data_IF_547553587911
#
_entry.id   IF_547553587911
#
_cell.length_a   1.000
_cell.length_b   1.000
_cell.length_c   1.000
_cell.angle_alpha   90.00
_cell.angle_beta   90.00
_cell.angle_gamma   90.00
#
_symmetry.space_group_name_H-M   'P 1'
#
loop_
_entity.id
_entity.type
_entity.pdbx_description
1 polymer ?
#
# COMPACT_ATOMS: atom_id res chain seq x y z
N UNK A 1 2.55 31.76 -21.54
CA UNK A 1 3.44 30.41 -20.86
C UNK A 1 2.03 29.40 -20.33
N UNK A 2 2.49 28.37 -20.60
CA UNK A 2 1.58 27.30 -20.19
C UNK A 2 2.37 26.28 -18.96
N UNK A 3 1.75 26.25 -17.96
CA UNK A 3 2.26 25.68 -16.71
C UNK A 3 2.46 24.20 -17.17
N UNK A 4 3.52 23.62 -16.24
CA UNK A 4 4.01 22.51 -16.82
C UNK A 4 3.10 21.77 -15.60
N UNK A 5 2.37 21.07 -15.96
CA UNK A 5 1.57 19.67 -15.47
C UNK A 5 2.82 18.76 -14.77
N UNK A 6 3.28 18.93 -14.28
CA UNK A 6 4.64 18.01 -13.41
C UNK A 6 3.29 16.95 -12.48
N UNK A 7 3.36 16.10 -12.79
CA UNK A 7 1.88 15.04 -12.17
C UNK A 7 2.96 15.10 -10.45
N UNK A 8 1.50 15.48 -9.67
CA UNK A 8 2.12 14.97 -8.64
C UNK A 8 3.00 14.25 -8.49
N UNK A 9 4.21 13.39 -7.16
CA UNK A 9 4.68 12.44 -7.41
C UNK A 9 4.03 11.85 -6.88
N UNK A 10 3.16 12.03 -5.76
CA UNK A 10 2.45 10.88 -5.24
C UNK A 10 0.89 10.46 -5.74
N UNK A 11 0.67 9.12 -6.21
CA UNK A 11 -0.62 9.18 -6.57
C UNK A 11 -2.02 9.02 -4.93
N UNK A 12 -2.56 9.96 -4.83
CA UNK A 12 -3.31 10.59 -3.60
C UNK A 12 -4.30 9.20 -3.35
N UNK A 13 -5.25 9.26 -5.12
CA UNK A 13 -6.02 8.47 -4.83
C UNK A 13 -5.67 6.63 -4.25
N UNK A 14 -4.36 6.25 -5.10
CA UNK A 14 -4.24 4.57 -4.19
C UNK A 14 -3.59 5.07 -3.01
N UNK A 15 -3.02 6.04 -2.58
CA UNK A 15 -2.73 6.14 -0.89
C UNK A 15 -3.60 6.28 -0.08
N UNK A 16 -4.84 6.91 -0.42
CA UNK A 16 -5.80 6.83 0.72
C UNK A 16 -6.73 5.78 0.42
N UNK A 17 -6.76 5.01 -0.29
CA UNK A 17 -7.14 3.86 -0.56
C UNK A 17 -6.45 2.44 0.36
N UNK A 18 -5.24 2.79 0.23
CA UNK A 18 -4.49 1.68 0.94
C UNK A 18 -4.78 2.04 2.46
N UNK A 19 -4.84 3.27 3.07
CA UNK A 19 -4.98 3.56 4.40
C UNK A 19 -6.77 3.07 4.64
N UNK A 20 -7.37 3.17 3.37
CA UNK A 20 -8.52 3.24 4.36
C UNK A 20 -8.55 1.53 4.17
N UNK A 21 -8.32 1.00 3.33
CA UNK A 21 -8.58 -0.41 3.16
C UNK A 21 -7.98 -1.44 4.47
N UNK A 22 -6.76 -1.03 4.92
CA UNK A 22 -6.52 -1.22 6.37
C UNK A 22 -7.31 -0.61 7.69
N UNK A 23 -8.14 0.23 7.77
CA UNK A 23 -9.00 0.42 8.35
C UNK A 23 -10.49 0.09 8.47
N UNK A 24 -10.73 -0.89 7.13
CA UNK A 24 -11.73 -2.03 6.99
C UNK A 24 -12.29 -3.50 8.01
N UNK A 25 -13.18 -3.51 8.30
CA UNK A 25 -13.67 -5.07 8.75
C UNK A 25 -12.77 -6.20 7.78
N UNK A 26 -12.65 -7.23 8.12
CA UNK A 26 -11.67 -8.34 7.17
C UNK A 26 -13.43 -8.90 6.29
N UNK A 27 -14.80 -8.52 6.57
CA UNK A 27 -15.39 -8.61 5.67
C UNK A 27 -16.03 -7.84 4.78
N UNK A 28 -15.56 -6.37 4.84
CA UNK A 28 -15.67 -5.19 3.71
C UNK A 28 -14.29 -5.27 2.79
N UNK A 29 -12.95 -5.78 3.48
CA UNK A 29 -11.87 -5.58 2.65
C UNK A 29 -12.09 -6.45 1.17
N UNK A 30 -12.92 -7.82 1.37
CA UNK A 30 -13.09 -8.05 -0.38
C UNK A 30 -14.23 -7.08 -1.22
N UNK A 31 -14.92 -6.03 -0.75
CA UNK A 31 -15.97 -5.50 -0.81
C UNK A 31 -15.42 -4.20 -2.21
N UNK A 32 -15.43 -3.78 -3.64
CA UNK A 32 -14.65 -3.16 -3.65
C UNK A 32 -15.54 -1.76 -3.69
N UNK A 33 -17.07 -2.01 -3.10
CA UNK A 33 -17.70 -0.36 -2.91
C UNK A 33 -17.26 0.09 -1.58
N UNK A 34 -16.43 -0.64 -0.79
CA UNK A 34 -16.34 -0.06 0.35
C UNK A 34 -14.94 0.89 -0.07
N UNK A 35 -14.44 0.83 -0.75
CA UNK A 35 -13.02 1.72 -1.58
C UNK A 35 -14.16 2.91 -2.24
N UNK A 36 -15.16 3.19 -2.67
CA UNK A 36 -15.99 4.08 -3.35
C UNK A 36 -15.56 5.38 -3.35
N UNK A 37 -15.33 5.65 -2.34
CA UNK A 37 -15.46 6.91 -1.55
C UNK A 37 -13.61 7.65 -1.86
N UNK A 38 -13.20 6.67 -2.24
CA UNK A 38 -11.72 7.00 -2.66
C UNK A 38 -11.59 6.66 -4.26
N UNK A 39 -12.06 6.10 -4.70
CA UNK A 39 -12.41 5.74 -6.13
C UNK A 39 -12.88 7.32 -6.86
N UNK A 40 -11.42 7.89 -7.40
CA UNK A 40 -11.77 9.28 -7.77
C UNK A 40 -11.54 9.50 -9.32
N UNK A 41 -10.57 8.34 -9.80
CA UNK A 41 -10.31 8.04 -11.40
C UNK A 41 -10.65 7.12 -11.37
N UNK A 42 -9.62 5.88 -11.26
CA UNK A 42 -10.30 4.79 -11.12
C UNK A 42 -11.58 3.99 -10.73
N UNK A 43 -11.93 3.20 -11.04
CA UNK A 43 -13.26 2.11 -10.64
C UNK A 43 -12.84 1.71 -8.87
N UNK A 44 -14.30 1.37 -8.18
CA UNK A 44 -13.32 0.91 -6.89
C UNK A 44 -13.29 -0.66 -6.96
N UNK A 45 -13.03 -1.46 -8.12
CA UNK A 45 -12.39 -2.79 -8.46
C UNK A 45 -10.97 -2.48 -8.73
N UNK A 46 -10.80 -1.65 -9.69
CA UNK A 46 -9.30 -1.28 -10.19
C UNK A 46 -8.58 -0.79 -8.90
N UNK A 47 -9.02 0.06 -7.75
CA UNK A 47 -8.42 0.39 -6.91
C UNK A 47 -8.38 -0.83 -5.80
N UNK A 48 -9.10 -1.53 -5.29
CA UNK A 48 -9.33 -2.73 -4.78
C UNK A 48 -8.04 -3.80 -5.41
N UNK A 49 -7.99 -4.29 -6.62
CA UNK A 49 -6.75 -4.97 -7.22
C UNK A 49 -5.36 -4.64 -7.17
N UNK A 50 -5.31 -3.13 -6.82
CA UNK A 50 -3.76 -2.29 -6.96
C UNK A 50 -4.09 -2.87 -5.76
N UNK A 51 -4.44 -2.63 -4.61
CA UNK A 51 -4.33 -2.43 -3.09
C UNK A 51 -3.91 -4.44 -2.74
N UNK A 52 -4.54 -4.96 -3.51
CA UNK A 52 -4.15 -6.30 -3.38
C UNK A 52 -2.64 -6.40 -3.77
N UNK A 53 -2.66 -5.96 -5.07
CA UNK A 53 -1.11 -5.99 -5.46
C UNK A 53 -0.11 -5.65 -4.88
N UNK A 54 -0.47 -4.86 -4.53
CA UNK A 54 0.17 -4.31 -3.58
C UNK A 54 0.83 -5.07 -1.88
N UNK A 55 -0.33 -5.32 -1.65
CA UNK A 55 -0.10 -6.43 -0.50
C UNK A 55 0.27 -8.27 -0.61
N UNK A 56 0.01 -8.80 -2.10
CA UNK A 56 0.91 -9.26 -2.90
C UNK A 56 2.24 -9.17 -2.64
N UNK A 57 2.79 -7.87 -3.41
CA UNK A 57 3.92 -8.13 -3.25
C UNK A 57 4.60 -7.76 -2.13
N UNK A 58 4.39 -6.65 -1.09
CA UNK A 58 4.80 -6.67 0.21
C UNK A 58 4.94 -7.99 0.81
N UNK A 59 4.25 -9.08 0.72
CA UNK A 59 4.09 -10.42 1.40
C UNK A 59 5.24 -11.25 0.40
N UNK A 60 5.45 -11.07 -0.51
CA UNK A 60 6.30 -11.83 -1.60
C UNK A 60 8.04 -11.59 -1.52
N UNK A 61 8.14 -10.11 -0.92
CA UNK A 61 9.57 -9.93 -1.00
C UNK A 61 10.35 -10.74 0.21
N UNK A 62 11.05 -11.66 -0.40
CA UNK A 62 12.32 -12.39 0.51
C UNK A 62 12.98 -11.59 1.12
N UNK A 63 12.52 -12.25 2.54
CA UNK A 63 13.18 -11.65 3.67
C UNK A 63 13.57 -13.03 4.59
N UNK A 64 15.28 -13.18 4.57
CA UNK A 64 15.61 -14.36 5.70
C UNK A 64 15.57 -13.69 6.55
N UNK A 65 14.12 -13.99 7.61
CA UNK A 65 14.56 -14.10 8.87
C UNK A 65 15.30 -14.33 10.00
N UNK A 66 15.67 -15.73 9.58
CA UNK A 66 16.72 -16.79 10.54
C UNK A 66 17.49 -15.98 11.70
N UNK A 67 17.88 -14.85 11.64
CA UNK A 67 18.94 -13.81 12.48
C UNK A 67 18.02 -12.54 12.57
N UNK A 68 17.30 -12.29 12.06
CA UNK A 68 16.44 -10.86 12.17
C UNK A 68 15.59 -10.55 13.03
N UNK A 69 15.39 -9.50 13.59
CA UNK A 69 14.16 -9.31 14.67
C UNK A 69 13.07 -8.32 13.27
N UNK A 70 11.60 -8.75 13.81
CA UNK A 70 10.45 -8.42 12.91
C UNK A 70 10.97 -7.12 12.63
N UNK A 71 11.22 -6.21 13.41
CA UNK A 71 11.61 -4.54 13.28
C UNK A 71 12.74 -4.66 11.73
N UNK A 72 13.27 -5.87 11.62
CA UNK A 72 15.24 -5.42 10.94
C UNK A 72 13.99 -5.83 10.09
N UNK A 73 13.47 -7.00 9.76
CA UNK A 73 12.37 -7.20 8.78
C UNK A 73 11.51 -5.89 7.69
N UNK A 74 11.13 -5.69 8.78
CA UNK A 74 10.00 -4.13 8.25
C UNK A 74 10.86 -3.55 7.48
N UNK A 75 11.93 -3.13 7.90
CA UNK A 75 13.23 -2.73 7.24
C UNK A 75 13.28 -3.16 6.12
N UNK A 76 13.75 -3.79 5.64
CA UNK A 76 14.27 -4.80 4.45
C UNK A 76 12.84 -4.38 3.27
N UNK A 77 11.89 -5.08 3.78
CA UNK A 77 10.90 -5.03 2.87
C UNK A 77 10.10 -3.24 2.34
N UNK A 78 10.56 -2.39 3.53
CA UNK A 78 10.55 -1.03 3.30
C UNK A 78 11.17 -0.41 2.49
N UNK A 79 12.44 -1.17 2.32
CA UNK A 79 13.30 -0.54 1.65
C UNK A 79 13.37 -1.10 0.06
N UNK A 80 12.52 -2.33 -0.15
CA UNK A 80 12.29 -2.63 -1.42
C UNK A 80 11.28 -1.95 -2.02
N UNK A 81 9.81 -1.63 -1.13
CA UNK A 81 8.57 -1.50 -1.44
C UNK A 81 9.04 0.12 -1.80
N UNK A 82 9.59 1.07 -1.47
CA UNK A 82 9.41 2.20 -1.43
C UNK A 82 10.08 2.70 -2.55
N UNK A 83 11.58 2.52 -2.97
CA UNK A 83 12.00 2.66 -4.20
C UNK A 83 10.95 2.21 -5.41
N UNK A 84 10.53 0.73 -5.27
CA UNK A 84 9.64 0.73 -6.50
C UNK A 84 7.97 0.98 -6.14
N UNK A 85 7.46 1.94 -5.10
CA UNK A 85 6.06 2.77 -5.21
C UNK A 85 6.30 4.13 -5.02
N UNK A 86 7.42 5.01 -5.28
CA UNK A 86 7.42 6.13 -5.18
C UNK A 86 6.17 7.05 -5.08
N UNK A 87 5.33 6.77 -5.74
CA UNK A 87 3.98 7.09 -5.88
C UNK A 87 3.14 6.87 -4.41
N UNK A 88 3.72 6.14 -4.03
CA UNK A 88 2.88 6.17 -2.48
C UNK A 88 3.59 6.85 -1.36
N UNK A 89 2.47 7.70 -0.74
CA UNK A 89 2.37 8.74 0.83
C UNK A 89 3.22 7.83 1.64
N UNK A 90 3.92 8.29 2.06
CA UNK A 90 4.81 7.60 3.41
C UNK A 90 3.57 7.11 4.56
N UNK A 91 2.59 7.52 4.58
CA UNK A 91 1.61 6.74 5.16
C UNK A 91 0.92 5.82 4.80
N UNK A 92 0.93 5.67 3.38
CA UNK A 92 0.52 4.31 2.91
C UNK A 92 1.30 3.14 2.97
N UNK A 93 2.82 3.56 2.85
CA UNK A 93 4.29 2.73 3.26
C UNK A 93 4.04 2.11 4.60
N UNK A 94 4.09 3.42 5.46
CA UNK A 94 3.60 2.95 7.02
C UNK A 94 2.49 1.82 7.06
N UNK A 95 1.17 2.36 6.65
CA UNK A 95 0.28 0.92 6.25
C UNK A 95 0.58 -0.48 5.90
N UNK A 96 1.17 -0.54 4.87
CA UNK A 96 1.62 -1.51 4.35
C UNK A 96 2.75 -2.25 5.13
N UNK A 97 3.50 -1.82 5.99
CA UNK A 97 4.74 -2.41 6.93
C UNK A 97 4.00 -2.71 8.07
N UNK A 98 3.10 -1.73 8.45
CA UNK A 98 2.12 -2.10 9.79
C UNK A 98 1.67 -3.59 9.63
N UNK A 99 1.23 -4.19 8.33
CA UNK A 99 0.47 -5.41 8.22
C UNK A 99 1.53 -6.26 7.90
N UNK A 100 2.51 -6.04 7.07
CA UNK A 100 3.27 -7.06 7.12
C UNK A 100 3.70 -7.66 8.73
N UNK A 101 4.15 -6.42 9.61
CA UNK A 101 4.43 -6.72 11.04
C UNK A 101 3.54 -7.93 11.54
N UNK A 102 2.18 -7.44 11.28
CA UNK A 102 1.24 -7.78 11.77
C UNK A 102 1.08 -9.38 11.81
N UNK A 103 1.20 -9.72 10.34
CA UNK A 103 1.07 -10.82 9.54
C UNK A 103 2.42 -11.95 9.56
N UNK A 104 3.80 -11.42 10.28
CA UNK A 104 4.50 -11.86 10.43
C UNK A 104 5.16 -12.38 12.27
N UNK A 105 4.30 -11.65 13.02
CA UNK A 105 4.71 -11.71 14.66
C UNK A 105 3.89 -12.92 15.09
#
# INVERSE_FOLDING_TARGET
MSPSLIPDPIDTELSEAVVAYFRLSIRDQRRPDALSPHAVRRSPEALLDEVCTLIGEVMGVPVDGSNMTIGQECQVVHDVMAPRHPELSSQALAALMNYYWRSNR
#
